data_IF_361505368591
#
_entry.id   IF_361505368591
#
_cell.length_a   1.000
_cell.length_b   1.000
_cell.length_c   1.000
_cell.angle_alpha   90.00
_cell.angle_beta   90.00
_cell.angle_gamma   90.00
#
_symmetry.space_group_name_H-M   'P 1'
#
loop_
_entity.id
_entity.type
_entity.pdbx_description
1 polymer ?
#
# COMPACT_ATOMS: atom_id res chain seq x y z
N UNK A 1 10.54 0.12 -32.89
CA UNK A 1 11.05 -0.58 -31.97
C UNK A 1 12.03 0.58 -30.94
N UNK A 2 11.24 1.68 -30.84
CA UNK A 2 11.44 3.19 -30.02
C UNK A 2 12.79 2.75 -29.02
N UNK A 3 13.91 3.26 -29.22
CA UNK A 3 14.79 3.34 -28.31
C UNK A 3 14.20 3.74 -27.12
N UNK A 4 14.76 3.42 -26.28
CA UNK A 4 14.59 3.27 -24.65
C UNK A 4 15.55 4.24 -24.25
N UNK A 5 15.53 5.44 -24.03
CA UNK A 5 16.40 6.59 -23.51
C UNK A 5 17.24 5.79 -22.49
N UNK A 6 18.31 5.90 -21.96
CA UNK A 6 19.51 5.07 -21.05
C UNK A 6 19.00 6.48 -20.39
N UNK A 7 17.58 6.24 -19.19
CA UNK A 7 17.95 7.35 -18.12
C UNK A 7 17.49 7.46 -17.23
N UNK A 8 16.97 6.45 -16.63
CA UNK A 8 16.58 6.19 -15.21
C UNK A 8 16.21 4.70 -14.54
N UNK A 9 17.43 5.24 -13.70
CA UNK A 9 18.35 4.35 -12.89
C UNK A 9 17.58 4.52 -11.50
N UNK A 10 17.45 3.48 -10.69
CA UNK A 10 16.51 2.87 -9.72
C UNK A 10 17.57 3.20 -8.80
N UNK A 11 17.62 4.23 -7.40
CA UNK A 11 18.76 3.99 -6.33
C UNK A 11 17.95 4.42 -5.32
N UNK A 12 18.57 4.63 -3.91
CA UNK A 12 18.65 4.55 -2.74
C UNK A 12 18.37 5.87 -2.42
N UNK A 13 18.47 7.25 -3.24
CA UNK A 13 18.32 8.46 -3.11
C UNK A 13 17.24 8.45 -3.73
N UNK A 14 16.67 7.86 -4.84
CA UNK A 14 14.94 8.40 -5.58
C UNK A 14 14.13 7.44 -5.36
N UNK A 15 14.32 6.35 -4.56
CA UNK A 15 13.04 5.27 -4.49
C UNK A 15 12.21 5.56 -3.51
N UNK A 16 12.33 6.43 -2.42
CA UNK A 16 11.56 7.11 -1.42
C UNK A 16 10.33 7.63 -2.31
N UNK A 17 10.95 8.59 -2.96
CA UNK A 17 9.98 9.77 -4.16
C UNK A 17 9.23 8.85 -5.53
N UNK A 18 9.72 7.80 -5.78
CA UNK A 18 9.20 6.93 -6.76
C UNK A 18 8.00 6.10 -6.21
N UNK A 19 8.31 5.60 -4.84
CA UNK A 19 7.22 4.42 -4.22
C UNK A 19 6.15 5.43 -3.79
N UNK A 20 6.24 6.31 -3.04
CA UNK A 20 5.04 7.31 -2.44
C UNK A 20 4.02 7.79 -4.12
N UNK A 21 5.11 8.11 -4.56
CA UNK A 21 4.22 8.49 -6.28
C UNK A 21 3.35 7.49 -6.72
N UNK A 22 4.10 6.55 -7.17
CA UNK A 22 3.85 5.22 -7.80
C UNK A 22 2.26 4.67 -6.93
N UNK A 23 2.64 4.59 -5.55
CA UNK A 23 1.51 4.52 -4.83
C UNK A 23 0.33 5.49 -4.67
N UNK A 24 0.12 6.91 -4.93
CA UNK A 24 -0.76 7.63 -5.38
C UNK A 24 -1.51 7.84 -6.15
N UNK A 25 -0.81 7.55 -7.14
CA UNK A 25 -1.02 7.25 -9.49
C UNK A 25 -2.02 5.72 -8.68
N UNK A 26 -1.01 4.75 -8.22
CA UNK A 26 -1.80 3.73 -8.64
C UNK A 26 -3.56 3.69 -7.38
N UNK A 27 -3.34 3.75 -6.14
CA UNK A 27 -4.47 4.33 -5.49
C UNK A 27 -5.98 5.14 -6.41
N UNK A 28 -5.15 6.04 -6.93
CA UNK A 28 -6.18 7.14 -7.61
C UNK A 28 -7.01 6.05 -8.67
N UNK A 29 -6.06 5.11 -9.52
CA UNK A 29 -6.61 5.03 -10.66
C UNK A 29 -7.44 3.53 -10.29
N UNK A 30 -7.32 2.69 -9.39
CA UNK A 30 -7.66 1.45 -8.78
C UNK A 30 -8.99 1.35 -7.51
N UNK A 31 -8.80 2.80 -7.17
CA UNK A 31 -9.84 3.09 -5.89
C UNK A 31 -10.98 3.79 -6.24
N UNK A 32 -12.24 3.64 -5.86
CA UNK A 32 -13.16 4.06 -6.10
C UNK A 32 -13.28 5.46 -4.61
N UNK A 33 -12.42 5.45 -3.51
CA UNK A 33 -12.14 5.85 -2.86
C UNK A 33 -11.33 6.73 -2.57
N UNK A 34 -10.81 7.67 -3.08
CA UNK A 34 -8.77 8.05 -2.88
C UNK A 34 -8.89 9.49 -1.98
N UNK A 35 -7.68 9.88 -0.89
CA UNK A 35 -7.38 10.70 -0.66
C UNK A 35 -7.09 11.94 -1.69
N UNK A 36 -6.85 13.16 -1.28
CA UNK A 36 -6.35 14.83 -1.55
C UNK A 36 -4.60 14.40 -1.45
N UNK A 37 -3.85 15.08 -2.67
CA UNK A 37 -2.59 14.73 -2.36
C UNK A 37 -1.65 15.46 -0.88
N UNK A 38 -2.64 16.44 -0.33
CA UNK A 38 -2.15 16.70 0.98
C UNK A 38 -1.78 15.85 1.93
N UNK A 39 -3.05 14.75 1.62
CA UNK A 39 -3.12 13.58 2.74
C UNK A 39 -1.76 13.16 2.66
N UNK A 40 -1.48 12.59 0.94
CA UNK A 40 -0.22 11.25 0.84
C UNK A 40 0.55 11.87 1.02
N UNK A 41 1.30 13.49 0.90
CA UNK A 41 2.48 13.95 1.19
C UNK A 41 2.85 14.30 2.14
N UNK A 42 1.66 14.18 3.43
CA UNK A 42 1.64 14.32 4.87
C UNK A 42 2.64 13.15 5.09
N UNK A 43 1.84 12.24 5.25
CA UNK A 43 1.75 10.81 5.24
C UNK A 43 3.66 10.13 4.51
N UNK A 44 4.25 10.74 3.57
CA UNK A 44 5.27 10.17 2.86
C UNK A 44 6.19 11.15 3.04
N UNK A 45 5.78 12.27 4.21
CA UNK A 45 7.45 13.28 4.51
C UNK A 45 7.79 14.59 3.45
N UNK A 46 7.09 14.67 2.18
CA UNK A 46 7.10 15.34 0.97
C UNK A 46 6.28 16.69 0.97
N UNK A 47 6.44 17.72 0.74
CA UNK A 47 6.40 18.90 -0.02
C UNK A 47 4.98 18.40 -0.77
N UNK A 48 3.80 19.13 -0.80
CA UNK A 48 3.06 19.32 -1.61
C UNK A 48 2.83 19.00 -3.10
N UNK A 49 3.61 20.70 -2.93
CA UNK A 49 3.62 20.95 -4.84
C UNK A 49 4.86 20.23 -5.22
N UNK A 50 5.70 19.16 -4.37
CA UNK A 50 6.82 18.40 -5.31
C UNK A 50 5.76 16.75 -5.22
N UNK A 51 4.73 16.35 -4.62
CA UNK A 51 4.19 15.66 -4.76
C UNK A 51 3.18 15.52 -5.69
N UNK A 52 2.77 16.98 -6.30
CA UNK A 52 1.70 17.21 -7.44
C UNK A 52 2.70 16.87 -8.92
N UNK A 53 3.71 17.68 -8.56
CA UNK A 53 5.11 17.64 -10.00
C UNK A 53 5.22 16.13 -10.12
N UNK A 54 5.55 15.05 -9.34
CA UNK A 54 6.17 14.35 -9.35
C UNK A 54 5.24 13.04 -9.95
N UNK A 55 3.71 13.44 -9.68
CA UNK A 55 2.40 12.75 -9.81
C UNK A 55 2.67 13.04 -11.35
N UNK A 56 2.52 13.94 -11.95
CA UNK A 56 2.21 14.31 -13.35
C UNK A 56 3.26 13.71 -14.09
N UNK A 57 4.81 14.16 -13.31
CA UNK A 57 5.82 13.18 -14.28
C UNK A 57 5.72 11.68 -14.51
N UNK A 58 5.53 11.03 -13.42
CA UNK A 58 4.87 9.80 -13.28
C UNK A 58 3.87 9.18 -14.50
N UNK A 59 3.10 9.98 -14.57
CA UNK A 59 1.86 9.77 -15.10
C UNK A 59 2.70 9.91 -17.08
N UNK A 60 3.71 11.10 -16.70
CA UNK A 60 4.17 10.96 -18.53
C UNK A 60 5.23 10.03 -18.36
N UNK A 61 5.53 9.52 -17.70
CA UNK A 61 6.68 8.42 -17.83
C UNK A 61 5.98 6.85 -18.28
N UNK A 62 5.06 6.81 -17.84
CA UNK A 62 3.94 5.79 -17.95
C UNK A 62 3.06 5.81 -19.81
N UNK A 63 3.41 6.75 -20.35
CA UNK A 63 2.50 7.44 -21.21
C UNK A 63 0.65 7.29 -21.49
N UNK A 64 0.11 7.13 -19.49
CA UNK A 64 -0.54 7.42 -18.92
C UNK A 64 -1.44 5.79 -19.19
N UNK A 65 -0.88 5.03 -19.40
CA UNK A 65 -0.76 3.24 -19.50
C UNK A 65 -0.73 3.45 -18.30
N UNK A 66 -1.92 3.09 -17.52
CA UNK A 66 -2.32 2.87 -16.22
C UNK A 66 -3.08 1.07 -15.91
N UNK A 67 -3.82 0.86 -16.78
CA UNK A 67 -4.71 -0.45 -16.49
C UNK A 67 -3.62 -1.60 -17.16
N UNK A 68 -3.58 -2.50 -15.64
CA UNK A 68 -3.00 -3.57 -15.55
C UNK A 68 -4.50 -4.69 -15.80
N UNK A 69 -4.42 -5.91 -17.02
CA UNK A 69 -5.06 -7.03 -17.06
C UNK A 69 -4.52 -7.83 -15.88
N UNK A 70 -5.57 -8.52 -15.89
CA UNK A 70 -5.68 -9.58 -14.77
C UNK A 70 -4.52 -11.06 -15.02
N UNK A 71 -4.16 -11.31 -16.24
CA UNK A 71 -3.31 -12.05 -16.40
C UNK A 71 -1.83 -11.35 -16.12
N UNK A 72 -1.79 -10.58 -16.18
CA UNK A 72 -0.26 -10.08 -16.14
C UNK A 72 0.11 -9.92 -14.28
N UNK A 73 -1.28 -9.28 -13.47
CA UNK A 73 -1.11 -9.80 -12.10
C UNK A 73 -0.57 -10.93 -11.54
N UNK A 74 -1.33 -11.96 -12.32
CA UNK A 74 -1.14 -13.05 -11.96
C UNK A 74 0.51 -14.03 -11.95
N UNK A 75 0.89 -13.51 -13.39
CA UNK A 75 2.12 -13.96 -13.54
C UNK A 75 3.17 -13.34 -12.85
N UNK A 76 3.22 -11.80 -12.39
CA UNK A 76 3.76 -11.57 -11.40
C UNK A 76 3.93 -11.80 -9.84
N UNK A 77 2.57 -12.44 -9.46
CA UNK A 77 2.37 -13.26 -8.67
C UNK A 77 2.97 -14.49 -8.03
N UNK A 78 3.42 -15.85 -9.64
CA UNK A 78 3.82 -16.65 -9.67
C UNK A 78 5.33 -16.41 -9.73
N UNK A 79 5.61 -15.37 -9.95
CA UNK A 79 7.09 -15.26 -10.04
C UNK A 79 7.47 -14.87 -8.69
N UNK A 80 6.78 -13.97 -8.01
CA UNK A 80 7.25 -13.74 -6.03
C UNK A 80 7.27 -14.98 -5.62
N UNK A 81 6.18 -16.04 -6.20
CA UNK A 81 6.41 -17.09 -5.37
C UNK A 81 6.97 -17.93 -5.61
N UNK A 82 7.83 -18.51 -6.75
CA UNK A 82 8.93 -19.19 -7.49
C UNK A 82 10.26 -18.74 -6.46
N UNK A 83 10.30 -17.48 -6.75
CA UNK A 83 11.37 -16.49 -6.04
C UNK A 83 11.43 -17.33 -4.73
N UNK A 84 10.58 -17.26 -4.11
CA UNK A 84 10.38 -17.17 -2.18
C UNK A 84 10.78 -18.42 -1.86
N UNK A 85 10.31 -19.42 -3.22
CA UNK A 85 10.51 -20.85 -2.34
C UNK A 85 11.67 -21.38 -2.98
N UNK A 86 12.57 -20.49 -3.99
CA UNK A 86 13.90 -20.82 -4.32
C UNK A 86 15.03 -20.47 -3.49
N UNK A 87 14.92 -19.22 -2.45
CA UNK A 87 15.57 -18.40 -1.40
C UNK A 87 15.71 -18.98 -0.52
N UNK A 88 14.58 -19.86 0.12
CA UNK A 88 14.02 -20.71 1.04
C UNK A 88 15.00 -22.19 1.10
N UNK A 89 15.21 -22.89 -0.28
CA UNK A 89 15.90 -23.62 -0.24
C UNK A 89 17.75 -23.60 -0.69
N UNK A 90 18.33 -22.35 -0.53
CA UNK A 90 19.22 -22.19 -0.27
C UNK A 90 20.04 -21.92 0.91
N UNK A 91 19.08 -21.67 1.85
CA UNK A 91 19.33 -21.66 3.20
C UNK A 91 19.01 -23.48 3.70
N UNK A 92 18.65 -23.66 3.51
CA UNK A 92 18.42 -25.44 3.49
C UNK A 92 20.09 -26.26 3.05
N UNK A 93 19.91 -26.07 1.95
CA UNK A 93 21.07 -26.48 1.22
C UNK A 93 22.32 -26.16 2.18
N UNK A 94 23.09 -25.04 3.01
CA UNK A 94 23.51 -24.31 3.57
C UNK A 94 23.97 -25.32 5.04
N UNK A 95 22.31 -25.76 5.73
CA UNK A 95 22.56 -25.96 6.65
C UNK A 95 22.76 -27.25 7.04
N UNK A 96 21.94 -28.43 5.76
CA UNK A 96 22.49 -30.16 5.58
C UNK A 96 24.02 -30.94 5.87
N UNK A 97 25.00 -30.07 5.93
CA UNK A 97 26.28 -30.44 6.00
C UNK A 97 26.38 -30.47 7.93
N UNK A 98 26.06 -29.49 8.71
CA UNK A 98 26.30 -29.27 9.53
C UNK A 98 25.60 -29.87 10.67
N UNK A 99 24.34 -30.61 10.20
CA UNK A 99 23.57 -31.66 11.47
C UNK A 99 24.22 -32.62 11.06
N UNK A 100 24.92 -33.31 9.85
CA UNK A 100 24.97 -35.01 9.95
C UNK A 100 26.29 -35.39 10.87
N UNK A 101 27.17 -33.67 11.51
CA UNK A 101 28.55 -34.51 12.19
C UNK A 101 28.07 -34.49 13.55
N UNK A 102 26.30 -34.63 14.03
CA UNK A 102 25.99 -34.53 15.50
C UNK A 102 25.41 -35.90 15.92
N UNK A 103 25.26 -36.99 15.10
CA UNK A 103 24.46 -38.31 15.55
C UNK A 103 25.07 -39.58 16.17
N UNK A 104 26.58 -39.32 15.71
CA UNK A 104 27.33 -40.69 16.32
C UNK A 104 27.31 -40.77 18.28
N UNK A 105 26.32 -41.16 18.55
CA UNK A 105 26.30 -42.60 19.68
C UNK A 105 25.25 -41.96 20.85
N UNK A 106 25.27 -44.11 20.85
CA UNK A 106 24.33 -44.26 21.81
C UNK A 106 23.20 -44.20 22.27
N UNK A 107 22.34 -45.74 21.78
CA UNK A 107 21.30 -46.57 22.70
C UNK A 107 21.33 -45.88 23.94
N UNK A 108 19.87 -46.46 24.71
CA UNK A 108 19.19 -47.72 24.49
C UNK A 108 17.26 -47.39 25.01
N UNK A 109 16.57 -48.14 24.25
CA UNK A 109 15.34 -49.01 24.69
C UNK A 109 14.10 -48.68 25.78
N UNK A 110 12.78 -49.14 25.29
CA UNK A 110 11.34 -48.30 25.46
C UNK A 110 10.71 -48.79 26.39
N UNK A 111 9.80 -47.45 26.73
CA UNK A 111 8.11 -48.23 27.44
C UNK A 111 8.23 -48.87 28.91
N UNK A 112 7.14 -48.31 29.44
CA UNK A 112 5.88 -49.07 30.03
C UNK A 112 4.77 -47.77 30.51
N UNK A 113 3.72 -48.08 30.09
CA UNK A 113 2.23 -47.13 30.75
C UNK A 113 1.56 -47.75 31.86
N UNK A 114 0.08 -47.37 32.71
CA UNK A 114 -0.43 -46.01 32.17
C UNK A 114 -0.94 -45.13 33.78
N UNK A 115 -2.14 -44.64 33.57
CA UNK A 115 -3.38 -44.41 33.80
C UNK A 115 -3.34 -42.86 34.88
N UNK A 116 -4.01 -41.73 34.68
CA UNK A 116 -5.22 -41.43 34.98
C UNK A 116 -6.18 -40.19 34.27
N UNK A 117 -7.15 -40.47 34.07
CA UNK A 117 -7.80 -38.66 34.06
C UNK A 117 -7.57 -37.52 33.98
N UNK A 118 -8.45 -36.69 32.96
CA UNK A 118 -9.38 -35.93 33.08
C UNK A 118 -9.12 -35.13 31.82
N UNK A 119 -10.56 -35.35 31.25
CA UNK A 119 -11.26 -34.50 30.37
C UNK A 119 -11.20 -33.03 30.64
N UNK A 120 -10.66 -32.31 29.79
CA UNK A 120 -11.27 -30.98 29.38
C UNK A 120 -10.38 -30.68 28.29
N UNK A 121 -11.35 -29.79 27.23
CA UNK A 121 -11.40 -29.15 26.17
C UNK A 121 -10.73 -28.26 25.89
N UNK A 122 -9.46 -27.94 25.01
CA UNK A 122 -9.21 -26.19 25.69
C UNK A 122 -10.19 -25.99 24.47
N UNK A 123 -11.39 -24.38 25.03
CA UNK A 123 -11.81 -23.22 24.14
C UNK A 123 -10.81 -21.99 24.41
N UNK A 124 -10.48 -22.12 22.93
CA UNK A 124 -9.62 -20.72 22.27
C UNK A 124 -10.77 -19.97 22.23
N UNK A 125 -10.54 -18.77 23.11
CA UNK A 125 -10.84 -17.70 23.08
C UNK A 125 -10.33 -16.76 21.73
N UNK A 126 -11.51 -16.95 20.72
CA UNK A 126 -11.13 -15.93 19.49
C UNK A 126 -10.89 -14.61 19.93
N UNK A 127 -9.95 -13.48 20.29
CA UNK A 127 -10.10 -12.19 19.98
C UNK A 127 -10.56 -11.72 19.33
N UNK A 128 -11.61 -11.44 18.46
CA UNK A 128 -12.23 -10.54 17.40
C UNK A 128 -12.18 -8.83 17.89
N UNK A 129 -10.82 -8.30 16.77
CA UNK A 129 -10.59 -7.13 16.63
C UNK A 129 -12.18 -6.44 15.69
N UNK A 130 -12.96 -5.67 16.36
CA UNK A 130 -14.34 -4.98 15.93
C UNK A 130 -14.04 -4.59 14.69
N UNK A 131 -14.49 -5.11 13.70
CA UNK A 131 -14.56 -4.62 12.20
C UNK A 131 -14.96 -3.02 11.72
N UNK A 132 -14.82 -2.16 12.83
CA UNK A 132 -15.71 -0.58 12.66
C UNK A 132 -14.91 0.40 13.66
N UNK A 133 -14.74 1.07 13.48
CA UNK A 133 -14.38 1.94 14.54
C UNK A 133 -15.07 2.75 14.98
N UNK A 134 -15.32 2.90 16.43
CA UNK A 134 -16.85 3.65 17.19
C UNK A 134 -17.11 5.06 16.89
N UNK A 135 -17.64 5.41 16.07
CA UNK A 135 -18.61 6.25 15.43
C UNK A 135 -19.51 6.15 16.77
N UNK A 136 -19.20 6.61 17.94
CA UNK A 136 -19.87 7.22 19.11
C UNK A 136 -20.55 8.36 18.74
N UNK A 137 -22.43 8.31 18.09
CA UNK A 137 -22.74 9.87 18.01
C UNK A 137 -23.82 9.54 19.62
N UNK A 138 -22.65 10.66 20.09
CA UNK A 138 -22.73 11.05 21.84
C UNK A 138 -22.74 12.46 21.21
N UNK A 139 -23.82 12.87 21.35
CA UNK A 139 -24.19 15.14 21.53
C UNK A 139 -23.76 15.57 23.08
N UNK A 140 -22.99 15.18 23.11
CA UNK A 140 -22.38 16.31 24.49
C UNK A 140 -22.31 17.85 23.91
N UNK A 141 -22.75 18.54 24.75
CA UNK A 141 -22.52 20.24 24.50
C UNK A 141 -21.42 21.18 24.89
N UNK A 142 -20.36 20.57 24.08
CA UNK A 142 -19.35 21.26 23.82
C UNK A 142 -19.40 22.65 23.02
N UNK A 143 -19.37 23.85 23.94
CA UNK A 143 -19.07 25.28 23.48
C UNK A 143 -18.95 25.49 22.24
N UNK A 144 -19.41 25.93 20.96
CA UNK A 144 -18.94 27.27 20.27
C UNK A 144 -17.86 27.98 20.45
N UNK A 145 -16.68 26.67 19.98
CA UNK A 145 -15.13 28.18 19.35
C UNK A 145 -16.00 28.79 17.50
N UNK A 146 -16.31 29.50 17.35
CA UNK A 146 -17.05 29.62 16.17
C UNK A 146 -15.39 30.60 15.52
N UNK A 147 -15.35 29.97 14.15
CA UNK A 147 -14.62 30.42 13.08
C UNK A 147 -13.12 29.39 12.45
N UNK A 148 -13.41 28.48 12.77
CA UNK A 148 -12.41 27.34 11.39
C UNK A 148 -13.90 26.75 10.47
N UNK A 149 -13.22 27.96 8.80
CA UNK A 149 -14.13 27.06 7.71
C UNK A 149 -13.92 25.72 7.47
N UNK A 150 -14.93 25.11 7.72
CA UNK A 150 -15.03 23.06 7.00
C UNK A 150 -14.46 23.14 5.92
N UNK A 151 -13.39 22.33 5.54
CA UNK A 151 -12.50 21.92 4.70
C UNK A 151 -13.77 20.79 3.73
N UNK A 152 -14.08 21.68 2.51
CA UNK A 152 -15.19 20.62 1.85
C UNK A 152 -14.28 20.18 0.58
N UNK A 153 -13.56 19.14 0.30
CA UNK A 153 -13.02 18.84 -0.57
C UNK A 153 -13.54 18.88 -2.13
N UNK A 154 -14.67 19.11 -2.21
CA UNK A 154 -15.60 18.86 -3.46
C UNK A 154 -15.99 19.87 -3.83
N UNK A 155 -15.55 21.33 -3.05
CA UNK A 155 -15.80 22.75 -3.22
C UNK A 155 -14.61 23.36 -4.42
N UNK A 156 -15.23 22.93 -5.94
CA UNK A 156 -14.34 23.94 -7.01
C UNK A 156 -14.47 24.89 -6.72
N UNK A 157 -13.01 25.68 -6.45
CA UNK A 157 -12.77 27.21 -6.34
C UNK A 157 -13.71 28.13 -7.44
N UNK A 158 -14.47 29.11 -6.98
CA UNK A 158 -15.14 29.93 -7.79
C UNK A 158 -13.98 30.60 -8.88
N UNK A 159 -13.43 30.35 -9.97
CA UNK A 159 -12.89 30.84 -10.81
C UNK A 159 -14.35 32.63 -10.96
N UNK A 160 -12.99 33.64 -10.83
CA UNK A 160 -13.38 35.06 -10.39
C UNK A 160 -13.28 34.70 -12.04
N UNK A 161 -14.68 34.91 -12.61
CA UNK A 161 -14.84 35.48 -14.52
C UNK A 161 -14.41 36.51 -14.90
N UNK A 162 -12.91 36.54 -15.27
CA UNK A 162 -11.81 37.51 -15.91
C UNK A 162 -12.82 37.44 -17.01
N UNK A 163 -13.57 38.73 -17.57
CA UNK A 163 -13.93 39.45 -18.51
C UNK A 163 -13.37 39.47 -19.91
N UNK A 164 -13.27 37.85 -20.31
CA UNK A 164 -13.02 37.30 -22.20
C UNK A 164 -13.92 37.95 -22.38
N UNK A 165 -13.50 39.55 -23.42
CA UNK A 165 -14.31 40.45 -23.88
C UNK A 165 -14.41 39.44 -25.93
N UNK A 166 -15.31 38.69 -25.58
CA UNK A 166 -16.12 37.92 -26.62
C UNK A 166 -17.28 38.82 -26.64
N UNK A 167 -17.50 39.73 -27.26
CA UNK A 167 -18.55 40.59 -27.77
C UNK A 167 -19.11 38.91 -28.86
N UNK A 168 -20.86 39.01 -28.20
CA UNK A 168 -22.00 37.73 -29.42
C UNK A 168 -22.31 38.94 -30.54
N UNK A 169 -21.95 38.05 -32.12
CA UNK A 169 -22.75 38.99 -32.53
C UNK A 169 -24.07 38.48 -32.94
N UNK A 170 -25.12 39.18 -31.93
CA UNK A 170 -26.30 39.16 -32.04
C UNK A 170 -26.93 40.41 -31.58
N UNK A 171 -26.30 41.08 -31.57
CA UNK A 171 -26.25 42.85 -30.99
C UNK A 171 -26.42 43.89 -32.30
N UNK A 172 -27.01 43.55 -33.66
CA UNK A 172 -27.23 44.49 -34.67
C UNK A 172 -28.89 44.48 -35.39
#
# INVERSE_FOLDING_TARGET
>A
MTKLDDGFTINSYNIHRLLITSIVVASKFTSDIFYANSRYAKVGGIPLVELNQLELELLFLLDFQLYIPLEDIQLYADQLLSHSMNASLTIVELIEPIIQAATTVSTTKPITTPTTTNSEKPTIQSLVLPLTPPYTSSIEPHKKSNNAPHYNPYKRPLLKKRKLGLVSPKDE
#
